data_IF_532157361725
#
_entry.id   IF_532157361725
#
_cell.length_a   1.000
_cell.length_b   1.000
_cell.length_c   1.000
_cell.angle_alpha   90.00
_cell.angle_beta   90.00
_cell.angle_gamma   90.00
#
_symmetry.space_group_name_H-M   'P 1'
#
loop_
_entity.id
_entity.type
_entity.pdbx_description
1 polymer ?
#
# COMPACT_ATOMS: atom_id res chain seq x y z
N UNK A 1 4.73 52.45 -41.46
CA UNK A 1 5.66 51.94 -40.15
C UNK A 1 4.52 51.58 -39.17
N UNK A 2 4.63 50.52 -38.74
CA UNK A 2 5.47 49.29 -38.74
C UNK A 2 5.24 48.05 -38.21
N UNK A 3 5.27 46.76 -38.21
CA UNK A 3 5.59 45.67 -37.36
C UNK A 3 4.44 44.75 -36.94
N UNK A 4 3.50 44.06 -38.10
CA UNK A 4 2.84 42.50 -37.61
C UNK A 4 3.71 41.86 -36.88
N UNK A 5 3.92 41.51 -35.97
CA UNK A 5 3.88 40.14 -35.15
C UNK A 5 3.32 38.84 -34.42
N UNK A 6 3.04 38.05 -34.76
CA UNK A 6 1.58 37.40 -34.21
C UNK A 6 1.97 36.63 -33.14
N UNK A 7 1.70 36.52 -31.99
CA UNK A 7 1.83 35.74 -30.89
C UNK A 7 1.88 34.31 -31.31
N UNK A 8 2.56 33.24 -32.00
CA UNK A 8 2.99 32.01 -32.28
C UNK A 8 2.99 31.25 -30.75
N UNK A 9 2.28 31.52 -29.74
CA UNK A 9 3.09 30.35 -28.88
C UNK A 9 3.41 29.16 -29.81
N UNK A 10 4.44 28.53 -30.02
CA UNK A 10 4.64 27.34 -30.32
C UNK A 10 4.36 26.00 -28.62
N UNK A 11 3.21 26.02 -28.46
CA UNK A 11 3.09 24.74 -27.47
C UNK A 11 4.21 23.82 -28.46
N UNK A 12 5.07 23.29 -27.43
CA UNK A 12 5.42 22.00 -27.60
C UNK A 12 4.25 21.28 -27.93
N UNK A 13 4.35 20.51 -29.75
CA UNK A 13 3.68 19.95 -30.13
C UNK A 13 3.67 18.48 -29.49
N UNK A 14 2.43 18.36 -28.55
CA UNK A 14 2.45 16.77 -28.05
C UNK A 14 1.98 16.11 -29.33
N UNK A 15 3.49 15.49 -30.16
CA UNK A 15 3.70 14.94 -31.46
C UNK A 15 3.86 13.19 -30.78
N UNK A 16 2.58 12.25 -30.97
CA UNK A 16 2.86 11.48 -30.56
C UNK A 16 2.45 10.74 -29.43
N UNK A 17 1.27 9.82 -28.92
CA UNK A 17 1.29 8.74 -27.81
C UNK A 17 1.61 7.68 -29.09
N UNK A 18 2.51 7.09 -28.81
CA UNK A 18 3.05 5.97 -29.73
C UNK A 18 2.32 4.88 -30.04
N UNK A 19 1.01 4.81 -30.50
CA UNK A 19 0.39 4.17 -30.89
C UNK A 19 1.02 2.97 -31.99
N UNK A 20 1.52 1.98 -31.20
CA UNK A 20 1.43 0.88 -32.52
C UNK A 20 3.43 0.44 -32.26
N UNK A 21 3.83 1.61 -31.77
CA UNK A 21 5.40 0.87 -31.36
C UNK A 21 4.99 -0.31 -29.67
N UNK A 22 5.16 -1.18 -30.30
CA UNK A 22 5.50 -2.51 -29.09
C UNK A 22 6.80 -2.27 -28.47
N UNK A 23 6.59 -1.50 -26.97
CA UNK A 23 7.89 -1.11 -26.52
C UNK A 23 9.52 -2.22 -26.83
N UNK A 24 9.90 -0.97 -26.84
CA UNK A 24 11.57 -1.62 -26.69
C UNK A 24 12.01 -2.63 -25.81
N UNK A 25 11.56 -2.13 -24.73
CA UNK A 25 12.01 -2.82 -23.39
C UNK A 25 11.40 -4.46 -23.50
N UNK A 26 9.88 -4.46 -24.45
CA UNK A 26 9.33 -5.65 -23.87
C UNK A 26 9.61 -6.81 -25.19
N UNK A 27 10.35 -5.80 -25.96
CA UNK A 27 11.16 -6.81 -27.07
C UNK A 27 12.34 -7.34 -26.50
N UNK A 28 12.65 -6.49 -25.86
CA UNK A 28 13.93 -7.43 -24.95
C UNK A 28 13.68 -8.13 -24.48
N UNK A 29 12.89 -8.08 -23.19
CA UNK A 29 12.22 -8.86 -22.55
C UNK A 29 12.15 -10.34 -23.16
N UNK A 30 11.28 -10.18 -23.83
CA UNK A 30 11.12 -11.94 -25.14
C UNK A 30 12.36 -12.18 -26.07
N UNK A 31 13.42 -11.80 -25.74
CA UNK A 31 15.05 -11.62 -26.39
C UNK A 31 15.55 -12.12 -25.12
N UNK A 32 15.51 -12.19 -24.05
CA UNK A 32 16.70 -12.34 -22.78
C UNK A 32 16.38 -13.85 -23.16
N UNK A 33 17.92 -15.05 -22.73
CA UNK A 33 17.96 -16.22 -22.80
C UNK A 33 17.24 -16.81 -21.51
N UNK A 34 16.85 -17.93 -21.83
CA UNK A 34 15.52 -18.71 -20.38
C UNK A 34 16.18 -18.41 -19.18
N UNK A 35 17.44 -18.32 -19.14
CA UNK A 35 18.05 -18.66 -17.62
C UNK A 35 17.96 -17.57 -17.16
N UNK A 36 17.78 -16.35 -17.52
CA UNK A 36 17.78 -14.70 -17.01
C UNK A 36 16.80 -14.98 -16.77
N UNK A 37 15.45 -15.00 -17.02
CA UNK A 37 13.79 -15.23 -17.04
C UNK A 37 13.94 -15.88 -16.07
N UNK A 38 14.59 -16.96 -16.17
CA UNK A 38 14.09 -17.91 -14.96
C UNK A 38 14.71 -17.23 -13.61
N UNK A 39 15.56 -16.74 -13.31
CA UNK A 39 16.76 -15.95 -12.24
C UNK A 39 16.07 -14.94 -12.13
N UNK A 40 15.36 -14.08 -12.86
CA UNK A 40 13.87 -12.97 -12.27
C UNK A 40 13.03 -13.34 -11.80
N UNK A 41 12.20 -14.39 -12.23
CA UNK A 41 11.17 -14.91 -11.80
C UNK A 41 11.55 -15.60 -10.57
N UNK A 42 12.66 -16.65 -10.61
CA UNK A 42 12.85 -16.82 -9.21
C UNK A 42 13.50 -16.22 -8.16
N UNK A 43 13.71 -14.54 -8.20
CA UNK A 43 14.18 -13.60 -7.62
C UNK A 43 12.99 -12.79 -6.83
N UNK A 44 12.33 -12.61 -7.92
CA UNK A 44 10.98 -11.97 -7.26
C UNK A 44 9.93 -12.55 -6.75
N UNK A 45 10.05 -14.20 -6.65
CA UNK A 45 9.50 -15.16 -6.03
C UNK A 45 10.01 -15.29 -4.61
N UNK A 46 10.82 -15.35 -4.55
CA UNK A 46 11.62 -15.87 -2.93
C UNK A 46 11.39 -14.59 -2.41
N UNK A 47 11.89 -13.45 -3.12
CA UNK A 47 12.11 -11.77 -2.50
C UNK A 47 10.41 -11.37 -2.28
N UNK A 48 9.57 -11.85 -2.53
CA UNK A 48 8.01 -11.72 -2.79
C UNK A 48 7.73 -12.30 -1.56
N UNK A 49 8.30 -13.55 -1.02
CA UNK A 49 7.63 -14.92 -0.12
C UNK A 49 8.20 -14.37 0.98
N UNK A 50 10.05 -13.70 1.05
CA UNK A 50 10.18 -13.37 2.24
C UNK A 50 9.14 -12.18 2.68
N UNK A 51 9.23 -11.23 1.85
CA UNK A 51 8.71 -9.70 2.26
C UNK A 51 7.13 -10.10 2.30
N UNK A 52 6.75 -11.02 1.83
CA UNK A 52 4.54 -11.20 2.13
C UNK A 52 5.06 -11.98 3.43
N UNK A 53 6.03 -13.02 3.93
CA UNK A 53 6.08 -13.69 4.99
C UNK A 53 6.69 -12.78 6.19
N UNK A 54 7.12 -12.19 6.01
CA UNK A 54 7.64 -10.37 7.06
C UNK A 54 6.77 -9.83 7.09
N UNK A 55 5.85 -9.31 5.96
CA UNK A 55 4.86 -8.24 6.04
C UNK A 55 3.38 -9.07 7.33
N UNK A 56 2.88 -10.30 6.72
CA UNK A 56 2.31 -10.97 7.27
C UNK A 56 2.42 -11.05 9.20
N UNK A 57 3.89 -11.99 9.53
CA UNK A 57 4.26 -12.34 10.61
C UNK A 57 4.51 -10.91 11.49
N UNK A 58 5.07 -9.63 10.97
CA UNK A 58 4.56 -8.48 11.76
C UNK A 58 3.53 -7.44 11.73
N UNK A 59 2.70 -8.29 11.15
CA UNK A 59 1.26 -8.22 10.77
C UNK A 59 1.56 -6.37 10.68
N UNK A 60 2.20 -5.99 9.80
CA UNK A 60 2.76 -4.65 9.24
C UNK A 60 2.11 -4.37 7.87
N UNK A 61 1.49 -5.59 7.28
CA UNK A 61 0.88 -5.61 5.48
C UNK A 61 -0.01 -5.12 4.82
N UNK A 62 -0.31 -3.60 5.49
CA UNK A 62 -1.29 -2.67 5.10
C UNK A 62 -1.08 -1.43 5.91
N UNK A 63 -0.85 -1.47 7.31
CA UNK A 63 -1.23 -0.73 8.08
C UNK A 63 0.16 1.05 7.91
N UNK A 64 1.52 0.27 8.04
CA UNK A 64 2.20 1.22 7.66
C UNK A 64 2.48 2.00 6.11
N UNK A 65 1.49 1.78 5.17
CA UNK A 65 1.57 2.62 4.13
C UNK A 65 0.02 2.75 4.34
N UNK A 66 -0.95 1.89 4.71
CA UNK A 66 -2.52 2.27 4.66
C UNK A 66 -2.75 4.13 5.42
N UNK A 67 -2.24 3.84 6.73
CA UNK A 67 -2.02 5.11 7.42
C UNK A 67 -1.93 6.63 7.00
N UNK A 68 -0.24 6.82 6.25
CA UNK A 68 0.02 8.01 5.53
C UNK A 68 -0.87 8.19 4.64
N UNK A 69 -1.18 7.16 3.21
CA UNK A 69 -2.22 7.01 2.39
C UNK A 69 -3.57 7.56 2.78
N UNK A 70 -4.35 6.94 3.95
CA UNK A 70 -5.30 7.96 4.13
C UNK A 70 -5.23 9.10 4.92
N UNK A 71 -4.14 9.38 5.63
CA UNK A 71 -3.66 10.79 5.60
C UNK A 71 -3.74 11.47 4.79
N UNK A 72 -3.26 11.37 3.95
CA UNK A 72 -3.10 12.27 2.57
C UNK A 72 -4.36 12.37 1.80
N UNK A 73 -5.28 11.11 1.95
CA UNK A 73 -6.92 11.21 1.01
C UNK A 73 -7.57 12.23 2.42
N UNK A 74 -7.27 12.27 3.53
CA UNK A 74 -8.23 13.46 4.45
C UNK A 74 -7.77 14.42 4.55
N UNK A 75 -6.53 14.92 3.87
CA UNK A 75 -5.97 16.15 3.98
C UNK A 75 -6.32 16.91 2.43
N UNK A 76 -6.59 15.98 1.23
CA UNK A 76 -6.90 16.87 0.39
C UNK A 76 -8.30 16.90 0.14
N UNK A 77 -9.54 15.63 0.89
CA UNK A 77 -10.65 16.13 1.88
C UNK A 77 -10.80 17.52 2.30
N UNK A 78 -10.02 18.04 2.59
CA UNK A 78 -10.30 19.22 3.18
C UNK A 78 -10.37 19.24 4.93
N UNK A 79 -9.64 17.78 5.22
CA UNK A 79 -9.82 17.49 6.91
C UNK A 79 -8.60 18.00 7.54
N UNK A 80 -8.38 18.83 8.78
CA UNK A 80 -7.31 19.51 9.24
C UNK A 80 -6.69 18.27 9.94
N UNK A 81 -5.36 18.82 9.76
CA UNK A 81 -4.13 18.00 9.74
C UNK A 81 -4.51 17.15 11.02
N UNK A 82 -4.67 18.07 12.09
CA UNK A 82 -4.89 17.38 13.30
C UNK A 82 -5.98 16.52 13.34
N UNK A 83 -6.93 15.85 12.65
CA UNK A 83 -7.68 15.29 12.45
C UNK A 83 -7.90 13.76 11.54
N UNK A 84 -6.75 14.71 10.87
CA UNK A 84 -6.11 13.77 9.08
C UNK A 84 -6.12 12.61 10.00
N UNK A 85 -4.86 12.48 10.71
CA UNK A 85 -3.88 11.30 11.27
C UNK A 85 -4.97 10.54 12.36
N UNK A 86 -5.49 11.35 13.18
CA UNK A 86 -6.54 9.76 14.20
C UNK A 86 -7.59 9.12 13.60
N UNK A 87 -8.15 9.92 12.28
CA UNK A 87 -9.37 9.48 11.30
C UNK A 87 -8.28 8.09 10.48
N UNK A 88 -7.22 8.66 9.55
CA UNK A 88 -6.18 7.40 9.28
C UNK A 88 -6.07 6.40 9.98
N UNK A 89 -5.43 6.19 11.09
CA UNK A 89 -5.35 5.64 12.10
C UNK A 89 -6.48 4.79 12.61
N UNK A 90 -7.52 5.50 13.17
CA UNK A 90 -8.98 4.62 12.92
C UNK A 90 -9.51 3.83 12.37
N UNK A 91 -8.94 4.48 10.64
CA UNK A 91 -10.12 3.91 9.86
C UNK A 91 -9.40 2.63 9.44
N UNK A 92 -7.68 2.32 9.45
CA UNK A 92 -6.74 1.71 9.38
C UNK A 92 -7.50 0.00 10.39
N UNK A 93 -7.47 0.62 11.43
CA UNK A 93 -7.66 -0.43 12.46
C UNK A 93 -9.06 -1.14 12.43
N UNK A 94 -10.16 -0.15 12.11
CA UNK A 94 -11.60 -1.14 11.91
C UNK A 94 -11.37 -1.70 10.90
N UNK A 95 -10.50 -1.48 9.61
CA UNK A 95 -10.38 -2.14 8.64
C UNK A 95 -9.64 -3.67 9.12
N UNK A 96 -8.79 -3.79 10.20
CA UNK A 96 -8.21 -4.89 10.78
C UNK A 96 -8.60 -5.46 11.73
N UNK A 97 -9.89 -5.34 12.17
CA UNK A 97 -10.50 -5.68 13.78
C UNK A 97 -11.91 -6.65 13.42
N UNK A 98 -12.39 -6.64 12.07
CA UNK A 98 -13.11 -7.97 11.11
C UNK A 98 -12.40 -9.25 10.66
N UNK A 99 -11.02 -9.40 10.51
CA UNK A 99 -10.25 -9.98 10.08
C UNK A 99 -9.42 -10.72 11.61
N UNK A 100 -9.50 -9.99 12.55
CA UNK A 100 -8.51 -10.08 13.92
C UNK A 100 -9.70 -11.11 14.98
N UNK A 101 -11.33 -10.90 14.48
CA UNK A 101 -11.94 -11.29 15.04
C UNK A 101 -12.37 -12.84 14.23
N UNK A 102 -12.15 -12.64 13.33
CA UNK A 102 -12.90 -14.14 12.15
C UNK A 102 -10.87 -15.25 13.06
N UNK A 103 -10.24 -14.70 12.89
CA UNK A 103 -9.11 -15.30 13.65
C UNK A 103 -8.96 -15.88 14.94
N UNK A 104 -9.70 -15.04 15.85
CA UNK A 104 -9.82 -15.49 17.09
C UNK A 104 -11.00 -16.72 16.96
N UNK A 105 -11.97 -16.61 16.76
CA UNK A 105 -13.38 -17.24 16.55
C UNK A 105 -12.13 -18.81 15.59
N UNK A 106 -11.41 -18.56 14.92
CA UNK A 106 -10.64 -19.63 14.13
C UNK A 106 -10.03 -20.44 15.00
N UNK A 107 -9.78 -19.82 15.93
CA UNK A 107 -7.99 -20.39 16.77
C UNK A 107 -8.72 -20.77 18.19
N UNK A 108 -10.23 -20.35 18.58
CA UNK A 108 -10.92 -20.87 19.49
C UNK A 108 -11.62 -22.15 19.60
N UNK A 109 -12.10 -22.58 18.02
CA UNK A 109 -12.66 -23.68 17.60
C UNK A 109 -11.67 -25.02 17.79
N UNK A 110 -10.33 -24.33 17.76
CA UNK A 110 -9.15 -25.29 18.19
C UNK A 110 -8.12 -25.66 19.75
N UNK A 111 -9.40 -24.77 20.50
CA UNK A 111 -8.87 -24.45 21.68
C UNK A 111 -7.47 -23.73 21.93
N UNK A 112 -6.81 -23.31 21.13
CA UNK A 112 -5.84 -22.51 21.21
C UNK A 112 -5.73 -21.00 21.80
N UNK A 113 -6.89 -20.73 22.41
CA UNK A 113 -7.16 -18.74 22.67
C UNK A 113 -7.45 -19.02 24.37
N UNK A 114 -6.08 -18.45 25.48
CA UNK A 114 -6.03 -17.91 26.47
C UNK A 114 -6.76 -17.07 26.72
N UNK A 115 -8.10 -17.31 27.33
CA UNK A 115 -9.19 -15.78 27.25
C UNK A 115 -9.00 -15.13 28.47
N UNK A 116 -8.46 -15.96 30.14
CA UNK A 116 -7.91 -15.01 31.06
C UNK A 116 -6.68 -13.66 29.95
N UNK A 117 -5.86 -14.28 29.62
CA UNK A 117 -4.95 -13.98 28.79
C UNK A 117 -5.22 -12.83 28.04
N UNK A 118 -5.72 -13.17 27.13
CA UNK A 118 -6.41 -12.17 26.29
C UNK A 118 -7.52 -10.75 26.77
N UNK A 119 -7.64 -11.03 28.43
CA UNK A 119 -8.55 -10.56 28.93
C UNK A 119 -7.38 -9.21 30.00
N UNK A 120 -6.31 -9.37 30.31
CA UNK A 120 -5.83 -9.39 31.02
C UNK A 120 -4.69 -7.90 29.93
N UNK A 121 -4.49 -8.53 28.65
CA UNK A 121 -3.70 -7.58 27.71
C UNK A 121 -4.65 -6.90 27.17
N UNK A 122 -6.32 -7.06 27.20
CA UNK A 122 -7.45 -5.88 26.55
C UNK A 122 -7.39 -4.63 27.19
N UNK A 123 -7.05 -4.52 28.47
CA UNK A 123 -7.03 -3.59 29.36
C UNK A 123 -5.89 -2.46 29.41
N UNK A 124 -4.81 -3.00 29.42
CA UNK A 124 -3.54 -2.07 28.92
C UNK A 124 -3.79 -1.56 27.17
N UNK A 125 -3.88 -2.46 26.24
CA UNK A 125 -4.11 -1.98 25.07
C UNK A 125 -5.36 -0.81 25.06
N UNK A 126 -6.42 -0.78 25.34
CA UNK A 126 -7.08 0.17 25.47
C UNK A 126 -6.88 1.58 26.21
N UNK A 127 -6.30 1.15 27.44
CA UNK A 127 -6.24 2.23 28.35
C UNK A 127 -4.67 3.20 27.30
N UNK A 128 -3.56 2.54 26.66
CA UNK A 128 -3.01 2.71 25.29
C UNK A 128 -3.08 3.61 24.69
N UNK A 129 -4.04 3.09 24.14
CA UNK A 129 -5.05 3.82 23.14
C UNK A 129 -5.27 4.66 23.29
N UNK A 130 -6.46 4.87 24.54
CA UNK A 130 -6.99 6.44 24.98
C UNK A 130 -5.86 7.10 25.02
N UNK A 131 -4.71 7.00 25.76
CA UNK A 131 -3.65 7.76 26.24
C UNK A 131 -2.83 8.69 25.23
N UNK A 132 -3.26 7.75 24.25
CA UNK A 132 -2.06 8.35 22.80
C UNK A 132 -2.38 9.14 22.15
#
# INVERSE_FOLDING_TARGET
>A
MSSTRPWRRSTPRSSASPAGRRPEYAMSLANMPLSELLILCAAISVSGLIAGVLAGLFGVGGGIIIVPVLSEVWQVLGVEPDLAMPLAVGTSLAGILPTAIRSTLGHDKKGAVDWPLLKAWVAPLFMGACAG
#
